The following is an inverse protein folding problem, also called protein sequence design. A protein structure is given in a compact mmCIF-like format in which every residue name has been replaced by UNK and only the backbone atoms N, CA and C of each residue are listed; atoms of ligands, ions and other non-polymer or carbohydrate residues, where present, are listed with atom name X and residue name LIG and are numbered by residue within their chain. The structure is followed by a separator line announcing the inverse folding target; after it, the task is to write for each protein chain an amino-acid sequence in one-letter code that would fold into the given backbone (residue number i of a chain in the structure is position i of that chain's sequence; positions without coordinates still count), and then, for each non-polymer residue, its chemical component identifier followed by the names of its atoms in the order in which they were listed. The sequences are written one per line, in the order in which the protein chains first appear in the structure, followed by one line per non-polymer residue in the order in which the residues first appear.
data_IF_499636088715
#
_entry.id   IF_499636088715
#
_cell.length_a   1.000
_cell.length_b   1.000
_cell.length_c   1.000
_cell.angle_alpha   90.00
_cell.angle_beta   90.00
_cell.angle_gamma   90.00
#
_symmetry.space_group_name_H-M   'P 1'
#
loop_
_entity.id
_entity.type
_entity.pdbx_description
1 polymer ?
#
# COMPACT_ATOMS: atom_id res chain seq x y z
N UNK A 1 22.39 22.49 -15.01
CA UNK A 1 22.02 22.36 -14.14
C UNK A 1 21.32 21.10 -14.04
N UNK A 2 21.37 19.47 -14.32
CA UNK A 2 20.48 18.59 -14.36
C UNK A 2 19.70 18.47 -13.51
N UNK A 3 18.27 18.65 -12.56
CA UNK A 3 17.90 18.48 -11.42
C UNK A 3 17.55 16.85 -11.54
N UNK A 4 18.87 16.11 -11.41
CA UNK A 4 18.73 14.45 -10.62
C UNK A 4 17.38 14.82 -9.60
N UNK A 5 16.39 14.66 -10.17
CA UNK A 5 15.05 14.55 -8.83
C UNK A 5 15.03 13.39 -8.39
N UNK A 6 15.66 13.11 -7.47
CA UNK A 6 15.90 11.78 -6.52
C UNK A 6 13.99 11.04 -6.60
N UNK A 7 13.19 12.00 -7.01
CA UNK A 7 11.89 11.64 -7.20
C UNK A 7 12.10 9.88 -7.16
N UNK A 8 12.22 9.76 -8.75
CA UNK A 8 12.10 8.46 -9.21
C UNK A 8 12.45 7.36 -8.55
N UNK A 9 14.14 7.03 -7.91
CA UNK A 9 14.56 6.16 -7.30
C UNK A 9 13.36 6.12 -5.57
N UNK A 10 13.40 6.98 -5.53
CA UNK A 10 12.77 7.26 -4.16
C UNK A 10 11.41 6.16 -3.87
N UNK A 11 10.46 6.97 -5.09
CA UNK A 11 9.38 6.65 -5.46
C UNK A 11 9.44 4.85 -5.21
N UNK A 12 10.63 4.55 -6.20
CA UNK A 12 10.57 3.29 -6.32
C UNK A 12 10.91 2.37 -4.49
N UNK A 13 11.52 2.60 -4.20
CA UNK A 13 12.46 2.17 -2.86
C UNK A 13 11.13 2.10 -1.66
N UNK A 14 10.01 3.47 -2.06
CA UNK A 14 9.59 3.35 -0.70
C UNK A 14 8.16 1.79 -1.39
N UNK A 15 8.15 1.87 -2.67
CA UNK A 15 6.76 1.57 -3.04
C UNK A 15 7.45 -0.07 -2.83
N UNK A 16 8.48 -0.32 -2.79
CA UNK A 16 8.67 -1.43 -2.71
C UNK A 16 9.02 -1.82 -1.17
N UNK A 17 9.43 -0.96 -0.30
CA UNK A 17 9.19 -1.17 1.06
C UNK A 17 8.27 -1.15 1.51
N UNK A 18 7.29 -0.85 1.28
CA UNK A 18 5.49 -1.02 1.69
C UNK A 18 5.15 -2.87 1.15
N UNK A 19 5.49 -2.88 -0.01
CA UNK A 19 5.23 -4.16 -0.48
C UNK A 19 6.24 -5.09 0.38
N UNK A 20 7.51 -5.00 0.74
CA UNK A 20 8.04 -5.94 1.22
C UNK A 20 6.94 -6.25 3.00
N UNK A 21 6.87 -5.03 3.87
CA UNK A 21 6.20 -5.06 4.77
C UNK A 21 4.79 -5.86 4.64
N UNK A 22 4.25 -5.70 3.63
CA UNK A 22 2.92 -6.10 3.61
C UNK A 22 3.04 -6.97 3.42
N UNK A 23 3.75 -8.14 2.49
CA UNK A 23 4.16 -10.09 2.58
C UNK A 23 4.99 -9.55 3.74
N UNK A 24 5.07 -9.40 4.59
CA UNK A 24 5.79 -9.92 5.85
C UNK A 24 4.63 -10.14 6.80
N UNK A 25 3.69 -9.23 6.58
CA UNK A 25 2.29 -8.85 7.28
C UNK A 25 1.59 -10.24 6.95
N UNK A 26 1.81 -10.52 5.50
CA UNK A 26 0.59 -11.70 5.24
C UNK A 26 0.71 -13.04 5.87
N UNK A 27 2.24 -13.27 6.04
CA UNK A 27 2.85 -14.38 6.19
C UNK A 27 2.77 -14.24 7.94
N UNK A 28 2.60 -13.10 8.79
CA UNK A 28 3.29 -13.65 10.21
C UNK A 28 1.79 -12.62 10.98
N UNK A 29 0.35 -12.77 10.19
CA UNK A 29 -0.84 -11.84 10.35
C UNK A 29 -1.03 -12.82 11.93
N UNK A 30 -0.74 -13.91 12.33
CA UNK A 30 -1.80 -14.25 13.10
C UNK A 30 -1.45 -13.87 14.79
N UNK A 31 -0.61 -13.26 15.12
CA UNK A 31 -0.50 -12.58 16.08
C UNK A 31 -1.15 -11.30 16.26
N UNK A 32 -1.20 -10.50 15.10
CA UNK A 32 -2.29 -9.24 14.98
C UNK A 32 -3.82 -9.83 15.06
N UNK A 33 -4.22 -11.11 14.53
CA UNK A 33 -5.68 -11.27 14.55
C UNK A 33 -6.12 -11.67 15.96
N UNK A 34 -4.93 -12.15 16.87
CA UNK A 34 -5.36 -12.07 18.11
C UNK A 34 -5.92 -10.83 18.69
N UNK A 35 -5.12 -10.24 18.46
CA UNK A 35 -5.26 -9.11 19.29
C UNK A 35 -6.37 -7.93 19.01
N UNK A 36 -6.80 -8.39 17.90
CA UNK A 36 -8.89 -7.81 17.42
C UNK A 36 -9.66 -8.90 18.43
N UNK A 37 -9.60 -10.04 18.88
CA UNK A 37 -10.23 -10.61 19.57
C UNK A 37 -10.04 -10.48 20.98
N UNK A 38 -11.14 -11.24 21.70
CA UNK A 38 -11.08 -11.18 23.11
C UNK A 38 -10.37 -12.54 23.72
N UNK A 39 -9.86 -12.14 25.06
CA UNK A 39 -9.42 -13.29 25.95
C UNK A 39 -9.33 -14.52 25.73
N UNK A 40 -11.39 -14.85 25.36
CA UNK A 40 -11.49 -16.38 25.20
C UNK A 40 -12.07 -15.76 23.80
N UNK A 41 -11.98 -16.48 22.77
CA UNK A 41 -13.08 -16.36 21.33
C UNK A 41 -13.15 -17.62 20.64
N UNK A 42 -14.06 -17.84 19.68
CA UNK A 42 -14.87 -18.88 18.92
C UNK A 42 -13.35 -19.20 18.08
N UNK A 43 -13.16 -19.80 17.26
CA UNK A 43 -12.32 -20.82 16.46
C UNK A 43 -13.28 -19.95 15.05
N UNK A 44 -14.84 -19.32 14.77
CA UNK A 44 -15.51 -18.78 13.88
C UNK A 44 -15.10 -17.17 14.00
N UNK A 45 -15.06 -16.36 15.02
CA UNK A 45 -14.35 -15.27 15.50
C UNK A 45 -13.41 -15.05 14.60
N UNK A 46 -12.17 -15.88 15.37
CA UNK A 46 -10.75 -15.96 14.49
C UNK A 46 -10.98 -16.01 12.95
N UNK A 47 -11.86 -17.00 11.86
CA UNK A 47 -11.69 -17.13 10.92
C UNK A 47 -12.04 -15.78 10.48
N UNK A 48 -13.16 -15.21 10.89
CA UNK A 48 -13.75 -14.27 10.26
C UNK A 48 -12.81 -12.93 10.28
N UNK A 49 -12.13 -12.73 11.24
CA UNK A 49 -10.89 -11.54 10.98
C UNK A 49 -9.55 -11.75 10.15
N UNK A 50 -9.23 -13.00 10.14
CA UNK A 50 -8.48 -13.36 9.51
C UNK A 50 -8.81 -13.18 7.99
N UNK A 51 -9.97 -13.81 7.21
CA UNK A 51 -10.54 -13.33 6.19
C UNK A 51 -10.71 -12.15 5.79
N UNK A 52 -11.10 -11.10 6.96
CA UNK A 52 -11.09 -9.64 6.08
C UNK A 52 -9.50 -9.14 6.50
N UNK A 53 -9.24 -9.73 7.28
CA UNK A 53 -7.64 -9.21 6.98
C UNK A 53 -6.56 -9.89 5.77
N UNK A 54 -6.49 -11.08 5.39
CA UNK A 54 -6.09 -11.65 4.13
C UNK A 54 -6.70 -11.00 2.45
N UNK A 55 -8.22 -10.76 3.19
CA UNK A 55 -8.73 -10.19 1.74
C UNK A 55 -8.19 -8.68 1.55
N UNK A 56 -8.05 -7.71 2.52
CA UNK A 56 -7.38 -6.34 2.84
C UNK A 56 -6.17 -6.38 2.11
N UNK A 57 -5.20 -7.38 2.68
CA UNK A 57 -3.94 -7.16 2.25
C UNK A 57 -4.06 -8.17 0.57
N UNK A 58 -4.60 -8.91 0.33
CA UNK A 58 -4.50 -9.19 -1.34
C UNK A 58 -5.01 -8.11 -1.96
N UNK A 59 -6.21 -7.61 -1.90
CA UNK A 59 -6.31 -6.05 -2.39
C UNK A 59 -4.93 -5.55 -2.60
N UNK A 60 -4.30 -5.03 -1.32
CA UNK A 60 -3.50 -4.15 -1.13
C UNK A 60 -2.25 -4.71 -1.94
N UNK A 61 -2.16 -6.04 -2.02
CA UNK A 61 -1.11 -7.05 -3.06
C UNK A 61 -1.44 -6.15 -4.56
N UNK A 62 -2.77 -6.13 -5.05
CA UNK A 62 -3.37 -5.82 -6.37
C UNK A 62 -2.97 -4.28 -6.44
N UNK A 63 -3.12 -3.72 -5.84
CA UNK A 63 -2.83 -2.08 -5.62
C UNK A 63 -1.18 -2.02 -6.36
N UNK A 64 -0.29 -2.75 -5.27
CA UNK A 64 0.73 -2.29 -6.04
C UNK A 64 1.06 -3.08 -7.46
N UNK A 65 0.67 -4.00 -7.74
CA UNK A 65 0.80 -4.16 -9.48
C UNK A 65 0.09 -2.81 -10.12
N UNK A 66 -0.57 -2.59 -9.74
CA UNK A 66 -0.92 -1.14 -10.77
C UNK A 66 0.14 -0.13 -10.10
N UNK A 67 -0.02 0.36 -9.22
CA UNK A 67 1.56 1.52 -9.06
C UNK A 67 2.63 0.91 -9.62
N UNK A 68 2.95 -0.18 -9.71
CA UNK A 68 4.40 -0.75 -10.33
C UNK A 68 4.50 -1.01 -11.90
N UNK A 69 3.05 -1.59 -12.18
CA UNK A 69 2.83 -1.08 -13.69
C UNK A 69 2.56 0.32 -14.54
N UNK A 70 1.88 1.16 -13.86
CA UNK A 70 2.05 2.45 -14.14
C UNK A 70 3.17 3.44 -14.14
N UNK A 71 3.77 2.74 -12.64
CA UNK A 71 5.62 3.67 -12.91
C UNK A 71 6.31 2.72 -13.59
N UNK A 72 6.89 1.47 -13.90
CA UNK A 72 7.42 0.80 -14.96
C UNK A 72 7.32 0.54 -16.43
N UNK A 73 6.16 1.33 -16.63
CA UNK A 73 5.20 2.05 -18.41
C UNK A 73 5.97 3.19 -18.82
N UNK A 74 6.52 3.81 -17.50
CA UNK A 74 6.55 5.48 -17.58
C UNK A 74 5.80 6.47 -17.48
N UNK A 75 4.21 6.01 -17.61
CA UNK A 75 2.82 7.04 -17.47
C UNK A 75 2.46 7.78 -16.02
N UNK A 76 3.78 7.76 -15.32
CA UNK A 76 3.65 7.97 -13.73
C UNK A 76 4.94 8.08 -13.40
N UNK A 77 5.98 7.85 -13.62
CA UNK A 77 7.48 7.97 -13.16
C UNK A 77 7.75 9.36 -13.24
N UNK A 78 7.39 10.24 -14.22
CA UNK A 78 7.85 11.32 -14.53
C UNK A 78 6.89 12.61 -13.73
N UNK A 79 5.74 12.36 -13.35
CA UNK A 79 4.50 13.32 -12.52
C UNK A 79 5.39 13.23 -11.17
N UNK A 80 5.62 14.73 -11.20
CA UNK A 80 6.22 14.98 -9.74
C UNK A 80 5.24 14.64 -8.56
N UNK A 81 3.84 15.06 -8.78
CA UNK A 81 2.71 15.28 -7.77
C UNK A 81 2.78 13.69 -7.32
N UNK A 82 2.39 12.85 -8.44
CA UNK A 82 1.86 11.64 -8.12
C UNK A 82 3.43 10.81 -6.94
N UNK A 83 4.01 11.08 -7.61
CA UNK A 83 5.50 10.13 -7.09
C UNK A 83 5.87 11.16 -5.62
N UNK A 84 5.35 12.78 -5.57
CA UNK A 84 5.55 13.35 -3.81
C UNK A 84 4.24 12.21 -2.90
N UNK A 85 3.24 12.06 -3.75
CA UNK A 85 2.01 11.25 -3.18
C UNK A 85 2.17 9.83 -2.79
N UNK A 86 2.52 9.45 -3.64
CA UNK A 86 3.14 7.85 -3.38
C UNK A 86 4.33 7.70 -2.16
N UNK A 87 4.78 8.45 -2.72
CA UNK A 87 6.44 8.41 -1.89
C UNK A 87 6.23 8.56 -0.06
N UNK A 88 4.79 9.64 -0.02
CA UNK A 88 4.50 9.97 1.28
C UNK A 88 3.61 8.87 2.18
N UNK A 89 3.01 8.51 1.31
CA UNK A 89 1.51 7.34 1.47
C UNK A 89 2.81 6.34 1.93
N UNK A 90 3.36 5.72 0.79
CA UNK A 90 4.13 4.31 1.20
C UNK A 90 5.27 4.40 2.25
N UNK A 91 5.77 5.58 2.35
CA UNK A 91 7.08 6.06 3.59
C UNK A 91 6.02 5.79 4.66
N UNK A 92 4.99 6.31 5.01
CA UNK A 92 3.90 6.38 6.44
C UNK A 92 3.42 4.91 6.37
N UNK A 93 3.21 3.99 5.56
CA UNK A 93 2.56 2.45 5.75
C UNK A 93 3.99 1.57 5.98
N UNK A 94 5.21 1.83 5.64
CA UNK A 94 6.19 1.36 6.06
C UNK A 94 6.51 1.62 7.54
N UNK A 95 6.25 2.95 7.99
CA UNK A 95 6.53 2.97 9.10
C UNK A 95 5.26 2.60 10.38
N UNK A 96 4.16 2.56 9.97
CA UNK A 96 2.98 2.33 10.42
C UNK A 96 2.62 1.01 10.34
N UNK A 97 3.14 0.07 9.92
CA UNK A 97 2.68 -1.51 9.80
C UNK A 97 3.36 -2.00 10.16
N UNK A 98 5.34 -1.15 10.21
CA UNK A 98 6.35 -1.81 11.11
C UNK A 98 5.92 -2.16 12.76
N UNK A 99 5.52 -0.85 13.14
CA UNK A 99 4.63 -0.81 14.34
C UNK A 99 3.28 -1.75 14.58
N UNK A 100 2.71 -2.12 13.34
CA UNK A 100 1.26 -2.65 13.24
C UNK A 100 2.07 -4.49 14.00
N UNK A 101 2.89 -4.33 13.41
CA UNK A 101 4.12 -6.43 13.48
C UNK A 101 4.20 -6.24 14.87
N UNK A 102 5.28 -5.40 15.10
CA UNK A 102 5.96 -5.30 16.33
C UNK A 102 4.74 -4.75 17.65
N UNK A 103 4.12 -4.17 17.70
CA UNK A 103 2.98 -3.79 18.85
C UNK A 103 1.83 -4.92 18.65
N UNK A 104 1.45 -5.69 17.83
CA UNK A 104 -0.06 -6.09 17.62
C UNK A 104 -0.98 -5.38 17.72
N UNK A 105 -0.88 -4.17 16.76
CA UNK A 105 -1.90 -3.47 16.38
C UNK A 105 -3.45 -4.26 16.42
N UNK A 106 -4.72 -3.82 16.56
CA UNK A 106 -5.99 -4.14 16.25
C UNK A 106 -6.05 -4.22 14.45
N UNK A 107 -6.70 -4.85 14.44
CA UNK A 107 -7.18 -5.50 12.67
C UNK A 107 -7.82 -3.93 12.33
N UNK A 108 -8.49 -3.41 12.94
CA UNK A 108 -9.37 -1.93 12.39
C UNK A 108 -7.93 -1.08 12.15
N UNK A 109 -6.95 -1.01 12.60
CA UNK A 109 -5.86 -0.01 12.36
C UNK A 109 -5.58 -0.42 11.00
N UNK A 110 -5.38 -1.37 10.43
CA UNK A 110 -4.88 -1.69 9.34
C UNK A 110 -5.92 -1.33 8.28
N UNK A 111 -6.96 -1.03 8.60
CA UNK A 111 -7.99 -0.88 7.30
C UNK A 111 -8.17 1.07 7.06
N UNK A 112 -7.50 1.67 8.06
CA UNK A 112 -6.59 3.42 7.95
C UNK A 112 -5.63 3.13 7.24
N UNK A 113 -4.98 2.27 7.66
CA UNK A 113 -3.10 2.48 6.61
C UNK A 113 -3.94 2.03 5.10
N UNK A 114 -5.06 1.25 5.69
CA UNK A 114 -4.98 1.03 3.91
C UNK A 114 -5.65 2.40 3.01
N UNK A 115 -6.46 2.70 3.64
CA UNK A 115 -7.04 3.50 2.74
C UNK A 115 -6.36 4.71 2.42
N UNK A 116 -5.33 5.20 3.38
CA UNK A 116 -4.67 6.31 3.13
C UNK A 116 -3.46 6.35 2.65
N UNK A 117 -2.89 5.20 2.38
CA UNK A 117 -1.40 4.72 2.08
C UNK A 117 -1.21 3.42 0.88
N UNK A 118 -2.43 2.71 1.00
CA UNK A 118 -2.30 2.45 -0.50
C UNK A 118 -3.59 2.30 -1.26
N UNK A 119 -5.07 2.74 -1.43
CA UNK A 119 -6.40 2.90 -2.02
C UNK A 119 -5.70 4.35 -2.51
N UNK A 120 -5.43 5.39 -1.91
CA UNK A 120 -5.27 6.93 -2.34
C UNK A 120 -4.06 6.89 -3.71
N UNK A 121 -2.85 6.43 -3.24
CA UNK A 121 -1.69 6.35 -4.26
C UNK A 121 -2.33 5.53 -5.60
N UNK A 122 -2.85 4.85 -5.76
CA UNK A 122 -3.27 3.44 -6.45
C UNK A 122 -4.53 3.92 -7.31
N UNK A 123 -5.60 4.86 -6.65
CA UNK A 123 -6.64 5.78 -7.44
C UNK A 123 -6.09 6.79 -7.89
N UNK A 124 -4.93 7.60 -7.72
CA UNK A 124 -4.08 8.36 -8.53
C UNK A 124 -3.43 7.89 -9.28
N UNK A 125 -2.71 6.83 -9.33
CA UNK A 125 -2.48 5.98 -10.95
C UNK A 125 -3.06 5.75 -11.51
N UNK A 126 -4.17 5.26 -11.31
CA UNK A 126 -5.23 4.64 -11.86
C UNK A 126 -5.71 5.51 -12.69
N UNK A 127 -6.12 7.00 -11.76
CA UNK A 127 -6.88 8.30 -13.09
C UNK A 127 -5.66 8.43 -13.50
N UNK A 128 -4.49 8.51 -13.76
CA UNK A 128 -3.17 9.20 -14.41
C UNK A 128 -3.41 7.87 -16.09
N UNK A 129 -3.50 6.60 -14.98
CA UNK A 129 -3.32 5.93 -16.44
C UNK A 129 -4.60 5.91 -17.31
N UNK A 130 -5.98 6.05 -16.84
CA UNK A 130 -6.98 6.50 -17.65
C UNK A 130 -7.06 8.00 -18.21
N UNK A 131 -6.38 8.92 -17.92
CA UNK A 131 -5.58 10.14 -18.53
C UNK A 131 -4.89 10.28 -20.12
N UNK A 132 -4.22 9.25 -19.83
CA UNK A 132 -3.24 8.99 -20.58
C UNK A 132 -3.19 7.84 -21.60
N UNK A 133 -4.03 7.09 -21.36
CA UNK A 133 -4.39 6.18 -22.57
C UNK A 133 -5.78 6.14 -22.88
N UNK A 134 -6.95 6.20 -21.79
CA UNK A 134 -7.89 6.82 -22.42
C UNK A 134 -8.25 7.99 -22.81
N UNK A 135 -8.07 8.94 -22.41
CA UNK A 135 -8.00 10.71 -22.84
C UNK A 135 -7.65 10.95 -23.68
N UNK A 136 -5.94 10.03 -24.35
CA UNK A 136 -4.64 10.87 -24.75
C UNK A 136 -3.89 11.98 -24.60
N UNK A 137 -4.51 12.12 -23.48
CA UNK A 137 -3.80 13.66 -22.74
C UNK A 137 -2.19 13.23 -22.51
N UNK A 138 -1.04 14.19 -22.71
CA UNK A 138 -0.10 14.28 -22.26
C UNK A 138 -0.31 14.30 -20.48
N UNK A 139 1.01 13.20 -20.04
CA UNK A 139 0.94 13.26 -18.67
C UNK A 139 1.93 14.58 -18.43
N UNK A 140 1.11 15.64 -17.49
CA UNK A 140 2.34 16.38 -17.44
C UNK A 140 2.08 16.44 -16.00
#
# INVERSE_FOLDING_TARGET
MGRVSGLVPSRFLTLLAHLVVVITLFWSRDSNIQACLPLRFTPEEYDKQDIQLVAALSVTLGLFAVELAGFLSGVSMFNSTQSLISIGAHCSASVALSFFIFERWECTTYWYIFVFCSALPAVTEMTLFVTVFGLKKKPF
#
